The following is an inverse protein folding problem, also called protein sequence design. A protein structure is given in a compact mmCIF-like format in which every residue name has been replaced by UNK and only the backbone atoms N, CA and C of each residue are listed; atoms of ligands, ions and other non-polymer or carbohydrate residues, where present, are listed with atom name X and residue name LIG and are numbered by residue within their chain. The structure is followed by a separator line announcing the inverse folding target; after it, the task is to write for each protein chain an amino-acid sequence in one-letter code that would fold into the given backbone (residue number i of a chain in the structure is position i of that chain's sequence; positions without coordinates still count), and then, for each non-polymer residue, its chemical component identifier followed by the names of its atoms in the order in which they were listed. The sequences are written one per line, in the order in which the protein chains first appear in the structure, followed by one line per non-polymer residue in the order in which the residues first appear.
data_IF_139942121802
#
_entry.id   IF_139942121802
#
_cell.length_a   1.000
_cell.length_b   1.000
_cell.length_c   1.000
_cell.angle_alpha   90.00
_cell.angle_beta   90.00
_cell.angle_gamma   90.00
#
_symmetry.space_group_name_H-M   'P 1'
#
loop_
_entity.id
_entity.type
_entity.pdbx_description
1 polymer ?
#
# COMPACT_ATOMS: atom_id res chain seq x y z
N UNK A 1 8.17 10.39 11.80
CA UNK A 1 7.07 9.68 12.10
C UNK A 1 7.58 8.05 11.60
N UNK A 2 7.26 7.02 12.26
CA UNK A 2 7.47 5.74 12.45
C UNK A 2 6.11 5.04 11.91
N UNK A 3 5.76 4.58 10.72
CA UNK A 3 4.64 4.32 9.92
C UNK A 3 5.04 2.33 10.44
N UNK A 4 4.24 2.21 11.15
CA UNK A 4 3.93 0.59 11.61
C UNK A 4 2.70 -0.27 11.07
N UNK A 5 2.69 -1.31 10.87
CA UNK A 5 2.03 -2.44 10.66
C UNK A 5 0.67 -2.78 11.71
N UNK A 6 -0.79 -2.40 11.90
CA UNK A 6 -1.22 -2.56 13.19
C UNK A 6 -2.58 -3.72 12.54
N UNK A 7 -2.69 -4.05 11.25
CA UNK A 7 -3.12 -4.94 10.64
C UNK A 7 -3.09 -5.56 9.41
N UNK A 8 -3.32 -7.12 9.53
CA UNK A 8 -3.29 -7.63 8.15
C UNK A 8 -4.08 -8.69 7.54
N UNK A 9 -4.39 -8.48 6.52
CA UNK A 9 -5.47 -9.52 6.33
C UNK A 9 -5.32 -10.45 5.13
N UNK A 10 -5.75 -11.38 4.65
CA UNK A 10 -6.05 -12.42 3.46
C UNK A 10 -7.38 -12.15 2.66
N UNK A 11 -7.73 -11.78 2.00
CA UNK A 11 -9.08 -11.79 0.98
C UNK A 11 -9.04 -13.15 0.32
N UNK A 12 -9.62 -13.98 0.75
CA UNK A 12 -9.82 -15.20 -0.03
C UNK A 12 -11.34 -15.02 -1.14
N UNK A 13 -11.03 -15.99 -2.21
CA UNK A 13 -11.45 -15.88 -3.25
C UNK A 13 -11.91 -17.24 -3.84
N UNK A 14 -12.99 -17.88 -4.45
CA UNK A 14 -12.96 -19.10 -4.99
C UNK A 14 -11.77 -20.37 -3.95
N UNK A 15 -11.16 -20.14 -2.87
CA UNK A 15 -10.55 -20.72 -1.98
C UNK A 15 -9.12 -20.51 -2.24
N UNK A 16 -8.81 -19.33 -2.85
CA UNK A 16 -7.58 -18.62 -3.37
C UNK A 16 -7.57 -17.28 -2.59
N UNK A 17 -6.29 -17.30 -2.39
CA UNK A 17 -5.54 -15.69 -1.88
C UNK A 17 -5.75 -14.86 -3.22
N UNK A 18 -6.61 -13.69 -3.36
CA UNK A 18 -6.61 -13.02 -4.37
C UNK A 18 -5.91 -11.59 -3.79
N UNK A 19 -5.65 -11.17 -2.54
CA UNK A 19 -5.30 -10.07 -1.83
C UNK A 19 -5.03 -9.75 -0.46
N UNK A 20 -4.18 -8.94 -0.21
CA UNK A 20 -4.16 -8.57 1.24
C UNK A 20 -4.42 -7.07 1.23
N UNK A 21 -4.78 -7.10 2.83
CA UNK A 21 -5.41 -5.62 3.09
C UNK A 21 -4.11 -5.35 4.16
N UNK A 22 -3.34 -4.26 4.30
CA UNK A 22 -2.80 -3.88 5.23
C UNK A 22 -2.93 -2.62 6.00
N UNK A 23 -2.93 -2.66 7.17
CA UNK A 23 -3.50 -1.16 8.05
C UNK A 23 -1.89 -0.95 8.12
N UNK A 24 -1.94 0.23 7.98
CA UNK A 24 -0.98 1.26 8.10
C UNK A 24 -1.15 2.13 9.59
N UNK A 25 -0.50 2.33 10.64
CA UNK A 25 -0.86 3.19 11.33
C UNK A 25 0.84 3.82 12.00
N UNK A 26 0.48 5.74 11.84
CA UNK A 26 1.94 6.16 12.48
C UNK A 26 1.57 7.59 13.10
N UNK A 27 2.04 8.12 14.66
CA UNK A 27 1.65 9.34 15.23
C UNK A 27 3.24 9.57 15.36
N UNK A 28 3.41 11.41 14.81
CA UNK A 28 4.05 11.99 15.62
C UNK A 28 3.61 12.61 17.21
N UNK A 29 4.49 11.98 18.45
CA UNK A 29 3.62 12.75 19.22
C UNK A 29 4.53 14.70 19.56
N UNK A 30 5.10 14.96 19.25
CA UNK A 30 5.71 16.09 19.64
C UNK A 30 5.09 16.94 18.29
N UNK A 31 4.76 16.74 16.88
CA UNK A 31 4.05 17.24 16.14
C UNK A 31 2.81 17.45 15.99
N UNK A 32 1.98 16.02 16.48
CA UNK A 32 0.67 15.74 16.55
C UNK A 32 0.17 15.38 15.34
N UNK A 33 1.16 14.59 14.01
CA UNK A 33 1.20 14.36 12.99
C UNK A 33 0.63 12.90 13.05
N UNK A 34 -0.39 12.59 12.27
CA UNK A 34 -1.07 10.98 12.59
C UNK A 34 -1.28 10.81 11.19
N UNK A 35 -1.11 9.18 10.72
CA UNK A 35 -1.60 8.62 9.18
C UNK A 35 -2.04 7.41 9.94
N UNK A 36 -3.26 7.06 9.47
CA UNK A 36 -4.29 5.72 9.27
C UNK A 36 -4.61 5.35 7.75
N UNK A 37 -4.15 4.10 7.61
CA UNK A 37 -4.70 4.81 6.10
C UNK A 37 -4.24 2.78 6.23
N UNK A 38 -5.69 2.09 5.01
CA UNK A 38 -5.64 0.77 4.74
C UNK A 38 -5.50 0.67 3.30
N UNK A 39 -4.57 -0.15 2.97
CA UNK A 39 -3.69 -0.18 1.83
C UNK A 39 -4.17 -1.56 1.39
N UNK A 40 -4.79 -1.87 -0.19
CA UNK A 40 -4.77 -3.23 -0.85
C UNK A 40 -3.80 -3.35 -1.66
N UNK A 41 -3.05 -4.85 -1.86
CA UNK A 41 -2.58 -5.23 -2.21
C UNK A 41 -3.23 -6.40 -2.99
N UNK A 42 -3.26 -6.32 -4.74
CA UNK A 42 -3.56 -7.23 -5.38
C UNK A 42 -2.63 -8.33 -5.74
N UNK A 43 -2.43 -9.10 -7.00
CA UNK A 43 -1.76 -9.84 -7.31
C UNK A 43 -1.15 -9.10 -8.15
N UNK A 44 -1.71 -8.49 -8.85
CA UNK A 44 -0.64 -7.52 -9.97
C UNK A 44 0.22 -6.56 -9.42
N UNK A 45 0.51 -6.64 -8.02
CA UNK A 45 1.18 -5.63 -7.33
C UNK A 45 2.55 -6.98 -7.05
N UNK A 46 2.35 -7.68 -7.00
CA UNK A 46 3.43 -9.18 -6.73
C UNK A 46 4.01 -9.21 -7.78
N UNK A 47 5.52 -9.92 -7.80
CA UNK A 47 6.30 -9.88 -8.91
C UNK A 47 5.50 -11.20 -9.72
N UNK A 48 6.38 -11.05 -11.15
CA UNK A 48 5.64 -11.88 -11.92
C UNK A 48 5.65 -13.17 -11.27
N UNK A 49 5.37 -14.04 -11.40
CA UNK A 49 4.85 -15.73 -10.80
C UNK A 49 4.91 -15.39 -9.88
N UNK A 50 4.44 -14.64 -8.60
CA UNK A 50 4.32 -14.75 -7.17
C UNK A 50 3.36 -14.93 -6.69
N UNK A 51 2.61 -16.05 -5.49
CA UNK A 51 1.48 -15.30 -5.24
C UNK A 51 1.52 -15.35 -3.64
N UNK A 52 0.81 -14.73 -2.87
CA UNK A 52 0.10 -14.85 -1.71
C UNK A 52 0.96 -15.65 -0.69
N UNK A 53 0.88 -16.97 -1.37
CA UNK A 53 1.03 -18.17 -0.48
C UNK A 53 2.84 -18.42 -0.64
N UNK A 54 3.96 -17.63 -1.84
CA UNK A 54 4.93 -17.84 -1.87
C UNK A 54 6.12 -16.27 -1.52
N UNK A 55 5.19 -15.33 -1.61
CA UNK A 55 5.63 -14.18 -0.92
C UNK A 55 5.94 -13.52 0.21
N UNK A 56 7.01 -13.20 0.48
CA UNK A 56 7.38 -13.06 2.05
C UNK A 56 6.27 -11.76 2.69
N UNK A 57 5.97 -12.12 4.01
CA UNK A 57 4.52 -10.86 4.22
C UNK A 57 5.66 -9.25 4.27
N UNK A 58 7.20 -9.37 4.79
CA UNK A 58 7.48 -8.16 5.13
C UNK A 58 7.70 -7.61 3.11
N UNK A 59 7.44 -8.32 2.24
CA UNK A 59 7.75 -7.47 0.71
C UNK A 59 6.40 -6.95 0.60
N UNK A 60 5.42 -7.92 1.08
CA UNK A 60 3.70 -7.57 0.76
C UNK A 60 3.42 -5.79 1.67
N UNK A 61 4.06 -5.58 2.71
CA UNK A 61 4.12 -4.51 3.91
C UNK A 61 5.11 -3.64 2.85
N UNK A 62 5.91 -3.46 2.31
CA UNK A 62 6.74 -3.05 1.89
C UNK A 62 6.32 -2.11 0.24
N UNK A 63 5.72 -3.61 -0.25
CA UNK A 63 4.57 -2.71 -1.25
C UNK A 63 3.83 -1.97 -0.45
N UNK A 64 2.74 -2.42 0.32
CA UNK A 64 1.46 -1.53 0.65
C UNK A 64 2.22 -0.10 1.46
N UNK A 65 3.84 0.19 1.74
CA UNK A 65 4.27 1.44 2.33
C UNK A 65 4.31 2.01 1.06
N UNK A 66 5.11 1.77 0.23
CA UNK A 66 5.19 1.91 -1.04
C UNK A 66 3.88 3.04 -2.39
N UNK A 67 2.88 2.07 -2.26
CA UNK A 67 1.37 2.42 -2.70
C UNK A 67 1.05 3.06 -1.95
N UNK A 68 1.28 3.85 -0.46
CA UNK A 68 0.67 4.71 0.15
C UNK A 68 1.31 5.91 -0.10
N UNK A 69 2.75 5.80 -0.34
CA UNK A 69 3.93 6.75 -0.36
C UNK A 69 3.01 7.58 -2.10
N UNK A 70 3.19 6.56 -2.77
CA UNK A 70 2.77 7.19 -4.25
C UNK A 70 1.48 7.29 -4.18
N UNK A 71 0.22 7.29 -3.36
CA UNK A 71 -1.33 7.99 -3.30
C UNK A 71 -1.34 9.00 -2.61
N UNK A 72 0.07 9.84 -1.83
CA UNK A 72 0.14 10.63 -0.95
C UNK A 72 1.13 11.46 -1.84
N UNK A 73 1.49 11.59 -2.88
CA UNK A 73 2.40 12.28 -3.63
C UNK A 73 1.88 13.08 -4.62
N UNK A 74 2.03 14.66 -4.04
CA UNK A 74 1.10 15.55 -4.85
C UNK A 74 1.66 15.35 -6.37
N UNK A 75 0.43 15.30 -7.09
CA UNK A 75 0.62 14.79 -8.72
C UNK A 75 0.68 16.63 -9.04
N UNK A 76 1.63 16.79 -9.34
CA UNK A 76 2.23 18.50 -10.61
C UNK A 76 1.19 18.49 -11.19
N UNK A 77 -0.16 19.46 -11.67
CA UNK A 77 -0.66 19.37 -12.13
C UNK A 77 -0.39 19.63 -13.92
N UNK A 78 0.34 18.85 -14.91
CA UNK A 78 0.95 18.42 -16.03
C UNK A 78 0.01 19.46 -16.44
N UNK A 79 0.74 20.93 -17.11
CA UNK A 79 -0.16 21.65 -18.01
C UNK A 79 -0.23 20.79 -19.31
N UNK A 80 -0.81 20.33 -20.06
CA UNK A 80 -1.33 19.88 -21.01
C UNK A 80 -1.40 21.45 -22.03
N UNK A 81 -0.55 21.71 -23.08
CA UNK A 81 -0.21 22.35 -23.31
C UNK A 81 -1.85 22.04 -24.79
N UNK A 82 -3.08 22.98 -24.61
CA UNK A 82 -3.68 22.89 -25.71
C UNK A 82 -2.98 23.15 -26.73
N UNK A 83 -3.26 22.21 -27.69
CA UNK A 83 -2.46 23.00 -29.06
C UNK A 83 -4.21 23.41 -29.10
N UNK A 84 -3.58 24.90 -29.97
CA UNK A 84 -4.02 26.21 -30.66
C UNK A 84 -4.35 25.57 -32.12
#
# INVERSE_FOLDING_TARGET
MNVQVNSFTYNFTDGQINSAQVGLYGNNQATGEYINASVRINQADLNEGATFLTVNMTDIITIAKKKLAADTALKDATTTPQAQ
#
